data_IF_894335497457
#
_entry.id   IF_894335497457
#
_cell.length_a   1.000
_cell.length_b   1.000
_cell.length_c   1.000
_cell.angle_alpha   90.00
_cell.angle_beta   90.00
_cell.angle_gamma   90.00
#
_symmetry.space_group_name_H-M   'P 1'
#
loop_
_entity.id
_entity.type
_entity.pdbx_description
1 polymer ?
#
# COMPACT_ATOMS: atom_id res chain seq x y z
N UNK A 1 3.08 30.52 -22.45
CA UNK A 1 2.61 28.60 -22.49
C UNK A 1 1.43 28.70 -21.40
N UNK A 2 0.70 28.02 -22.08
CA UNK A 2 -0.85 28.04 -20.91
C UNK A 2 -0.63 26.50 -20.30
N UNK A 3 -0.94 26.50 -19.08
CA UNK A 3 -0.31 25.79 -18.17
C UNK A 3 -1.78 25.06 -18.28
N UNK A 4 -2.02 23.32 -19.02
CA UNK A 4 -3.25 22.44 -18.70
C UNK A 4 -3.33 22.48 -17.33
N UNK A 5 -4.17 22.60 -16.65
CA UNK A 5 -4.40 22.18 -15.30
C UNK A 5 -5.02 20.63 -15.43
N UNK A 6 -3.80 19.50 -14.89
CA UNK A 6 -3.81 18.25 -14.89
C UNK A 6 -5.13 17.85 -13.89
N UNK A 7 -6.24 17.95 -14.33
CA UNK A 7 -7.47 17.50 -13.05
C UNK A 7 -6.73 16.39 -12.35
N UNK A 8 -6.87 16.32 -11.17
CA UNK A 8 -6.40 15.46 -9.99
C UNK A 8 -7.49 13.48 -10.39
N UNK A 9 -6.50 12.53 -10.47
CA UNK A 9 -7.41 11.61 -10.96
C UNK A 9 -8.17 11.35 -9.69
N UNK A 10 -9.29 10.51 -9.94
CA UNK A 10 -10.02 9.60 -8.54
C UNK A 10 -9.16 8.59 -7.78
N UNK A 11 -8.23 8.09 -8.31
CA UNK A 11 -7.35 7.63 -7.89
C UNK A 11 -6.28 8.26 -6.97
N UNK A 12 -5.48 9.55 -7.44
CA UNK A 12 -5.12 10.12 -6.76
C UNK A 12 -5.33 10.86 -5.00
N UNK A 13 -6.56 11.05 -5.40
CA UNK A 13 -7.50 11.44 -4.39
C UNK A 13 -7.33 10.46 -3.12
N UNK A 14 -7.96 9.11 -3.53
CA UNK A 14 -7.78 8.02 -2.91
C UNK A 14 -6.28 7.57 -2.24
N UNK A 15 -5.58 7.85 -3.03
CA UNK A 15 -3.95 7.18 -2.59
C UNK A 15 -3.86 8.85 -0.80
N UNK A 16 -4.46 9.78 -1.77
CA UNK A 16 -3.73 10.66 -0.84
C UNK A 16 -4.87 10.67 0.67
N UNK A 17 -6.22 10.41 0.59
CA UNK A 17 -7.19 10.05 1.82
C UNK A 17 -6.31 9.18 2.19
N UNK A 18 -5.83 7.86 1.99
CA UNK A 18 -5.14 6.56 2.56
C UNK A 18 -3.90 6.93 3.23
N UNK A 19 -2.92 7.79 2.85
CA UNK A 19 -1.67 8.31 3.45
C UNK A 19 -1.79 9.04 4.52
N UNK A 20 -3.14 9.64 4.49
CA UNK A 20 -3.76 10.58 5.66
C UNK A 20 -4.33 9.86 6.78
N UNK A 21 -4.76 8.94 6.22
CA UNK A 21 -4.95 7.82 7.15
C UNK A 21 -4.07 6.98 8.00
N UNK A 22 -2.75 7.11 6.60
CA UNK A 22 -1.75 6.25 7.59
C UNK A 22 -1.12 6.97 8.72
N UNK A 23 -0.84 8.13 8.00
CA UNK A 23 -0.14 8.94 9.17
C UNK A 23 -1.11 9.66 10.36
N UNK A 24 -2.33 9.28 11.12
CA UNK A 24 -3.04 9.31 11.73
C UNK A 24 -2.55 8.28 13.07
N UNK A 25 -2.18 6.88 12.25
CA UNK A 25 -1.67 6.07 13.28
C UNK A 25 -0.56 6.31 14.11
N UNK A 26 -0.44 5.09 15.75
CA UNK A 26 0.25 5.85 16.58
C UNK A 26 1.96 5.48 16.00
N UNK A 27 2.79 6.15 16.13
CA UNK A 27 4.04 5.84 15.76
C UNK A 27 4.40 6.56 13.89
N UNK A 28 3.32 6.65 13.05
CA UNK A 28 4.20 6.86 12.08
C UNK A 28 4.01 8.58 12.04
N UNK A 29 5.09 9.33 10.85
CA UNK A 29 5.14 10.08 10.50
C UNK A 29 5.90 10.07 9.40
N UNK A 30 5.50 11.80 8.68
CA UNK A 30 6.07 11.83 7.66
C UNK A 30 7.47 11.74 7.38
N UNK A 31 8.86 11.99 9.01
CA UNK A 31 9.85 11.61 9.03
C UNK A 31 10.17 10.38 8.40
N UNK A 32 9.69 9.38 9.46
CA UNK A 32 9.84 8.32 9.34
C UNK A 32 9.82 7.63 8.00
N UNK A 33 8.42 7.80 7.18
CA UNK A 33 8.40 7.42 6.18
C UNK A 33 9.45 8.34 5.03
N UNK A 34 9.74 9.19 4.95
CA UNK A 34 10.60 9.84 4.21
C UNK A 34 11.97 9.07 4.40
N UNK A 35 12.14 8.61 5.73
CA UNK A 35 13.45 7.47 5.85
C UNK A 35 13.72 5.88 5.26
N UNK A 36 12.66 5.81 5.46
CA UNK A 36 12.35 4.40 5.32
C UNK A 36 12.15 4.07 3.62
N UNK A 37 11.19 5.25 3.07
CA UNK A 37 11.18 5.12 1.38
C UNK A 37 12.57 6.11 0.88
N UNK A 38 13.09 6.55 1.38
CA UNK A 38 14.41 7.70 0.84
C UNK A 38 13.85 8.16 -0.06
N UNK A 39 12.44 9.01 0.02
CA UNK A 39 12.05 9.96 -0.45
C UNK A 39 12.04 11.17 0.20
N UNK A 40 12.64 12.40 0.00
CA UNK A 40 12.26 13.56 1.22
C UNK A 40 11.23 14.11 1.59
N UNK A 41 11.05 14.49 2.89
CA UNK A 41 9.69 14.70 3.26
C UNK A 41 9.10 15.84 2.79
N UNK A 42 9.85 16.66 2.16
CA UNK A 42 9.17 17.76 1.26
C UNK A 42 8.16 17.00 0.16
N UNK A 43 8.81 16.02 -0.47
CA UNK A 43 7.70 15.45 -1.42
C UNK A 43 6.46 14.54 -1.09
N UNK A 44 6.40 14.27 0.38
CA UNK A 44 5.59 13.29 0.94
C UNK A 44 4.46 14.86 1.31
N UNK A 45 5.21 15.71 2.02
CA UNK A 45 3.84 17.36 2.25
C UNK A 45 3.50 17.43 1.16
N UNK A 46 4.14 18.03 0.07
CA UNK A 46 3.76 18.23 -1.11
C UNK A 46 2.33 17.43 -1.75
N UNK A 47 2.77 15.99 -1.62
CA UNK A 47 1.74 15.21 -2.10
C UNK A 47 0.28 15.07 -1.23
N UNK A 48 0.33 15.50 0.24
CA UNK A 48 -0.43 15.59 1.06
C UNK A 48 -1.10 16.56 0.76
N UNK A 49 -0.21 17.56 0.67
CA UNK A 49 -0.89 18.95 0.21
C UNK A 49 -1.65 19.40 -1.25
N UNK A 50 -1.83 18.36 -1.56
CA UNK A 50 -2.18 18.57 -3.26
C UNK A 50 -1.92 19.03 -4.26
N UNK A 51 -0.26 19.63 -3.66
CA UNK A 51 0.71 20.22 -4.55
C UNK A 51 1.13 19.59 -5.98
N UNK A 52 1.27 18.15 -5.41
CA UNK A 52 1.35 17.15 -6.50
C UNK A 52 0.24 16.41 -6.59
N UNK A 53 -0.29 16.50 -7.86
CA UNK A 53 -1.47 16.59 -8.29
C UNK A 53 -1.53 14.55 -9.22
N UNK A 54 -0.48 13.94 -9.23
CA UNK A 54 -0.51 12.06 -9.55
C UNK A 54 0.16 11.81 -8.90
N UNK A 55 0.02 10.31 -9.47
CA UNK A 55 1.06 9.21 -8.82
C UNK A 55 2.39 9.47 -9.34
N UNK A 56 3.37 9.81 -9.00
CA UNK A 56 4.84 10.27 -9.53
C UNK A 56 5.29 8.92 -9.49
N UNK A 57 6.22 8.43 -9.55
CA UNK A 57 7.36 7.27 -9.49
C UNK A 57 7.90 7.29 -7.87
N UNK A 58 8.01 8.66 -7.09
CA UNK A 58 8.35 8.89 -5.62
C UNK A 58 7.46 8.62 -5.00
N UNK A 59 5.72 9.53 -5.31
CA UNK A 59 4.80 8.72 -4.48
C UNK A 59 4.29 7.39 -4.85
N UNK A 60 4.51 6.93 -5.62
CA UNK A 60 4.35 5.23 -5.76
C UNK A 60 5.33 4.44 -4.68
N UNK A 61 6.74 5.33 -4.57
CA UNK A 61 7.91 4.41 -3.69
C UNK A 61 7.07 4.83 -2.19
N UNK A 62 6.47 5.76 -1.93
CA UNK A 62 6.17 6.01 -0.95
C UNK A 62 5.15 5.02 -0.26
N UNK A 63 3.96 5.50 -1.31
CA UNK A 63 2.93 4.44 -0.99
C UNK A 63 3.23 3.00 -0.81
N UNK A 64 4.50 2.33 -1.59
CA UNK A 64 4.44 0.50 -1.77
C UNK A 64 5.39 0.93 -0.21
N UNK A 65 5.96 2.20 0.23
CA UNK A 65 6.60 1.63 1.86
C UNK A 65 5.60 1.68 2.77
N UNK A 66 4.71 2.36 2.43
CA UNK A 66 3.04 2.57 3.36
C UNK A 66 2.33 1.31 3.24
N UNK A 67 2.65 0.52 2.49
CA UNK A 67 2.05 -0.88 2.14
C UNK A 67 0.29 -0.28 1.53
N UNK A 68 -0.30 0.86 1.08
CA UNK A 68 -0.95 1.72 0.66
C UNK A 68 -1.49 0.84 -0.60
N UNK A 69 -2.68 0.07 -1.28
CA UNK A 69 -2.44 -0.60 -2.08
C UNK A 69 -3.04 0.79 -3.16
N UNK A 70 -2.48 1.30 -3.88
CA UNK A 70 -2.78 1.88 -5.22
C UNK A 70 -3.01 1.16 -6.45
N UNK A 71 -4.17 1.00 -6.98
CA UNK A 71 -4.63 -0.20 -8.00
C UNK A 71 -3.16 -0.47 -8.87
N UNK A 72 -2.93 -1.93 -8.27
CA UNK A 72 -1.73 -2.84 -9.11
C UNK A 72 -1.57 -4.39 -8.12
N UNK A 73 -2.03 -4.38 -7.14
CA UNK A 73 -2.33 -5.55 -6.25
C UNK A 73 -3.43 -5.79 -5.59
N UNK A 74 -3.95 -4.99 -4.94
CA UNK A 74 -4.75 -5.62 -4.00
C UNK A 74 -6.38 -5.88 -4.83
N UNK A 75 -6.48 -5.29 -6.37
CA UNK A 75 -7.53 -5.49 -7.37
C UNK A 75 -7.39 -6.62 -8.05
N UNK A 76 -5.84 -7.07 -8.08
CA UNK A 76 -5.68 -8.14 -8.83
C UNK A 76 -5.67 -9.50 -8.06
N UNK A 77 -5.37 -9.56 -6.49
CA UNK A 77 -5.66 -10.16 -5.08
C UNK A 77 -7.14 -10.70 -4.98
N UNK A 78 -7.95 -9.82 -5.27
CA UNK A 78 -9.61 -9.67 -5.10
C UNK A 78 -9.62 -10.65 -6.63
N UNK A 79 -9.24 -10.64 -7.62
CA UNK A 79 -9.58 -11.49 -8.63
C UNK A 79 -9.05 -12.52 -8.87
N UNK A 80 -8.28 -12.89 -8.43
CA UNK A 80 -7.86 -14.51 -8.08
C UNK A 80 -8.68 -15.02 -7.74
N UNK A 81 -9.31 -15.95 -8.02
CA UNK A 81 -10.27 -17.13 -7.53
C UNK A 81 -10.18 -18.14 -6.62
N UNK A 82 -8.82 -18.24 -6.64
CA UNK A 82 -8.25 -18.87 -5.50
C UNK A 82 -8.11 -18.45 -4.32
N UNK A 83 -8.03 -17.23 -4.40
CA UNK A 83 -8.01 -16.31 -3.38
C UNK A 83 -9.45 -16.10 -2.51
N UNK A 84 -10.28 -15.44 -3.57
CA UNK A 84 -11.52 -15.64 -3.29
C UNK A 84 -12.03 -16.74 -2.59
N UNK A 85 -11.89 -18.29 -3.61
CA UNK A 85 -12.36 -18.78 -2.70
C UNK A 85 -11.78 -19.62 -1.16
N UNK A 86 -10.47 -19.29 -1.02
CA UNK A 86 -9.70 -19.00 0.31
C UNK A 86 -10.23 -17.93 1.92
N UNK A 87 -10.75 -17.39 0.85
CA UNK A 87 -11.12 -15.81 1.89
C UNK A 87 -12.71 -16.25 2.21
N UNK A 88 -13.39 -17.27 1.28
CA UNK A 88 -14.53 -17.40 1.52
C UNK A 88 -15.10 -18.70 2.07
N UNK A 89 -13.64 -19.58 1.83
CA UNK A 89 -13.92 -20.81 3.10
C UNK A 89 -13.42 -20.25 4.65
N UNK A 90 -12.35 -19.30 4.48
CA UNK A 90 -12.26 -18.77 5.97
C UNK A 90 -12.86 -17.97 6.48
N UNK A 91 -13.70 -16.76 6.09
CA UNK A 91 -14.60 -15.87 6.66
C UNK A 91 -16.21 -16.37 7.09
N UNK A 92 -16.49 -16.73 8.34
CA UNK A 92 -17.62 -17.06 8.49
C UNK A 92 -18.83 -15.91 8.51
N UNK A 93 -18.42 -14.90 8.01
CA UNK A 93 -19.40 -13.47 8.22
C UNK A 93 -19.42 -12.48 9.08
N UNK A 94 -18.79 -13.11 10.14
CA UNK A 94 -19.23 -12.13 11.44
C UNK A 94 -17.58 -11.59 11.14
N UNK A 95 -18.00 -9.95 11.73
CA UNK A 95 -17.12 -9.49 12.30
C UNK A 95 -15.66 -9.56 13.29
N UNK A 96 -16.01 -10.55 14.31
CA UNK A 96 -14.49 -11.07 15.04
C UNK A 96 -14.25 -12.05 13.89
N UNK A 97 -14.65 -13.02 13.02
CA UNK A 97 -14.06 -13.33 11.99
C UNK A 97 -13.04 -13.15 10.97
N UNK A 98 -13.52 -11.68 10.50
CA UNK A 98 -13.27 -10.87 9.90
C UNK A 98 -11.34 -10.56 10.47
N UNK A 99 -12.35 -9.89 11.54
CA UNK A 99 -10.86 -9.43 12.58
C UNK A 99 -10.01 -10.64 12.29
N UNK A 100 -10.22 -11.84 13.21
CA UNK A 100 -8.94 -12.98 12.88
C UNK A 100 -8.29 -13.42 11.98
N UNK A 101 -9.40 -12.89 11.02
CA UNK A 101 -8.31 -13.16 9.22
C UNK A 101 -7.81 -12.41 9.21
N UNK A 102 -8.00 -10.93 8.98
CA UNK A 102 -7.24 -9.37 8.81
C UNK A 102 -5.95 -9.92 9.79
N UNK A 103 -5.61 -10.68 11.15
CA UNK A 103 -4.76 -10.59 11.87
C UNK A 103 -3.83 -12.02 11.56
N UNK A 104 -4.70 -12.85 10.95
CA UNK A 104 -3.93 -14.29 10.58
C UNK A 104 -2.98 -13.73 9.12
N UNK A 105 -3.39 -13.06 8.36
CA UNK A 105 -3.15 -12.54 7.02
C UNK A 105 -1.47 -11.28 7.56
N UNK A 106 -1.48 -10.61 8.52
CA UNK A 106 -0.42 -10.38 8.92
C UNK A 106 0.33 -10.97 9.67
N UNK A 107 -0.04 -11.62 10.29
CA UNK A 107 0.87 -12.73 11.19
C UNK A 107 1.79 -13.72 10.05
N UNK A 108 1.49 -14.31 8.73
CA UNK A 108 1.64 -14.53 7.75
C UNK A 108 2.68 -13.70 6.78
N UNK A 109 1.81 -12.96 6.78
CA UNK A 109 2.49 -11.85 5.92
C UNK A 109 4.09 -11.72 6.09
N UNK A 110 4.19 -11.93 7.27
CA UNK A 110 6.14 -11.82 7.42
C UNK A 110 6.56 -12.92 6.44
N UNK A 111 5.90 -14.24 7.65
CA UNK A 111 6.92 -15.38 6.66
C UNK A 111 6.61 -15.91 5.11
N UNK A 112 5.70 -15.64 4.65
CA UNK A 112 5.26 -15.54 3.29
C UNK A 112 6.31 -14.62 2.13
N UNK A 113 6.52 -13.27 2.77
CA UNK A 113 7.73 -12.58 2.47
C UNK A 113 9.11 -13.36 2.41
N UNK A 114 9.43 -14.03 3.44
CA UNK A 114 10.49 -14.26 3.36
C UNK A 114 10.71 -15.52 3.09
N UNK A 115 9.84 -16.36 2.68
CA UNK A 115 9.86 -17.78 2.16
C UNK A 115 10.52 -17.76 0.40
N UNK A 116 9.26 -16.46 -0.08
CA UNK A 116 10.25 -16.32 -1.49
C UNK A 116 11.08 -15.41 -1.83
N UNK A 117 11.47 -15.12 -0.24
CA UNK A 117 13.25 -14.25 -0.33
C UNK A 117 14.08 -15.12 -0.63
N UNK A 118 13.64 -16.28 0.03
CA UNK A 118 14.64 -17.58 0.01
C UNK A 118 14.85 -18.00 -1.31
N UNK A 119 13.40 -18.43 -1.91
CA UNK A 119 13.53 -19.09 -3.35
C UNK A 119 14.63 -18.43 -4.28
N UNK A 120 14.37 -16.61 -4.23
CA UNK A 120 15.31 -16.08 -5.37
C UNK A 120 17.11 -16.07 -4.98
N UNK A 121 17.53 -16.67 -4.18
CA UNK A 121 19.27 -16.69 -3.55
C UNK A 121 19.72 -18.11 -4.51
N UNK A 122 18.68 -19.44 -5.30
CA UNK A 122 18.81 -20.64 -4.55
C UNK A 122 19.74 -20.65 -6.22
N UNK A 123 19.78 -20.18 -7.42
CA UNK A 123 20.40 -20.48 -8.47
C UNK A 123 21.83 -19.46 -8.90
N UNK A 124 22.60 -20.30 -8.16
CA UNK A 124 24.18 -19.95 -8.85
C UNK A 124 24.24 -21.09 -8.04
N UNK A 125 24.62 -22.05 -9.07
CA UNK A 125 25.62 -22.88 -9.23
C UNK A 125 26.08 -23.64 -10.21
#
# INVERSE_FOLDING_TARGET
MPRIATEQSAETIKARRALEAYLREPGRSQVALSRDSSIAQPTISKFLSGRIKSLTPDVRAVMKVANIGIKGRGATLSADARIQRALGEAWDGTEAGTQLLARAIEALGGVLRDATAHKRGGTRA
#
